data_IF_423186884373
#
_entry.id   IF_423186884373
#
_cell.length_a   1.000
_cell.length_b   1.000
_cell.length_c   1.000
_cell.angle_alpha   90.00
_cell.angle_beta   90.00
_cell.angle_gamma   90.00
#
_symmetry.space_group_name_H-M   'P 1'
#
loop_
_entity.id
_entity.type
_entity.pdbx_description
1 polymer ?
#
# COMPACT_ATOMS: atom_id res chain seq x y z
N UNK A 1 -4.90 -20.18 12.08
CA UNK A 1 -3.87 -19.15 12.54
C UNK A 1 -4.46 -18.57 13.70
N UNK A 2 -5.58 -18.01 13.36
CA UNK A 2 -6.53 -17.13 14.75
C UNK A 2 -6.53 -18.19 15.84
N UNK A 3 -7.01 -19.13 15.87
CA UNK A 3 -6.85 -20.00 16.89
C UNK A 3 -6.20 -20.32 17.65
N UNK A 4 -4.76 -20.60 16.86
CA UNK A 4 -3.66 -21.06 17.46
C UNK A 4 -3.30 -20.19 18.27
N UNK A 5 -2.97 -18.67 17.54
CA UNK A 5 -2.67 -17.72 18.30
C UNK A 5 -3.60 -17.50 19.72
N UNK A 6 -4.82 -17.26 20.00
CA UNK A 6 -5.63 -17.21 20.65
C UNK A 6 -5.47 -18.38 22.32
N UNK A 7 -4.74 -19.01 21.18
CA UNK A 7 -4.30 -20.43 22.20
C UNK A 7 -2.65 -20.31 23.13
N UNK A 8 -2.57 -18.88 22.76
CA UNK A 8 -0.99 -18.20 22.88
C UNK A 8 0.24 -19.18 22.72
N UNK A 9 -0.26 -19.29 21.54
CA UNK A 9 1.19 -20.27 20.90
C UNK A 9 0.86 -19.43 19.60
N UNK A 10 2.65 -19.20 19.25
CA UNK A 10 3.21 -18.82 17.81
C UNK A 10 3.92 -20.01 16.92
N UNK A 11 3.97 -20.20 15.93
CA UNK A 11 3.98 -21.27 14.88
C UNK A 11 5.61 -20.89 14.78
N UNK A 12 5.99 -19.63 14.69
CA UNK A 12 7.09 -19.29 14.02
C UNK A 12 6.83 -19.07 12.71
N UNK A 13 8.36 -19.39 11.98
CA UNK A 13 8.12 -19.38 10.43
C UNK A 13 7.41 -20.08 9.50
N UNK A 14 6.05 -19.90 9.31
CA UNK A 14 5.26 -20.71 8.55
C UNK A 14 5.33 -20.66 7.25
N UNK A 15 5.56 -21.98 6.77
CA UNK A 15 5.74 -22.85 5.38
C UNK A 15 4.76 -23.73 4.89
N UNK A 16 5.01 -23.73 3.38
CA UNK A 16 3.65 -24.71 3.18
C UNK A 16 3.79 -25.98 3.88
N UNK A 17 4.77 -26.54 4.16
CA UNK A 17 4.65 -28.11 5.48
C UNK A 17 4.27 -28.25 6.47
N UNK A 18 3.31 -26.75 6.91
CA UNK A 18 2.90 -26.89 8.11
C UNK A 18 1.37 -27.22 7.94
N UNK A 19 0.84 -27.14 6.44
CA UNK A 19 0.06 -27.20 6.05
C UNK A 19 -0.80 -28.34 5.25
N UNK A 20 -1.77 -28.90 5.71
CA UNK A 20 -2.16 -30.13 5.44
C UNK A 20 -3.44 -30.03 4.58
N UNK A 21 -3.67 -29.68 3.41
CA UNK A 21 -5.25 -29.78 2.46
C UNK A 21 -5.70 -31.61 2.45
N UNK A 22 -7.06 -31.73 2.80
CA UNK A 22 -8.03 -32.63 2.69
C UNK A 22 -8.10 -32.46 0.83
N UNK A 23 -8.64 -33.57 0.46
CA UNK A 23 -9.28 -33.32 -0.77
C UNK A 23 -10.72 -32.70 -1.03
N UNK A 24 -11.38 -32.40 0.61
CA UNK A 24 -12.67 -31.88 0.42
C UNK A 24 -12.35 -30.36 0.44
N UNK A 25 -10.83 -30.01 0.47
CA UNK A 25 -10.36 -28.58 0.42
C UNK A 25 -10.58 -28.15 2.01
N UNK A 26 -10.42 -29.09 3.04
CA UNK A 26 -9.93 -28.61 4.66
C UNK A 26 -8.57 -28.43 5.32
N UNK A 27 -8.36 -27.27 5.68
CA UNK A 27 -6.82 -27.18 5.77
C UNK A 27 -6.78 -27.59 7.49
N UNK A 28 -5.48 -28.17 7.84
CA UNK A 28 -5.23 -28.71 8.95
C UNK A 28 -4.20 -28.10 8.95
N UNK A 29 -3.37 -27.39 10.18
CA UNK A 29 -1.98 -26.98 10.80
C UNK A 29 -1.34 -28.10 11.63
N UNK A 30 -0.52 -28.28 11.15
CA UNK A 30 0.61 -29.62 11.49
C UNK A 30 1.70 -29.00 12.01
N UNK A 31 2.87 -29.93 12.56
CA UNK A 31 3.93 -29.60 12.92
C UNK A 31 4.27 -28.70 14.02
N UNK A 32 3.49 -28.65 14.76
CA UNK A 32 3.89 -27.96 16.05
C UNK A 32 5.02 -28.50 16.28
N UNK A 33 6.17 -28.82 16.00
CA UNK A 33 7.73 -28.85 16.71
C UNK A 33 8.16 -27.61 17.27
N UNK A 34 8.31 -26.73 16.14
CA UNK A 34 8.53 -25.62 16.54
C UNK A 34 7.65 -23.95 17.51
N UNK A 35 6.91 -24.76 17.41
CA UNK A 35 5.60 -23.44 18.36
C UNK A 35 6.07 -23.69 19.48
N UNK A 36 6.19 -22.10 19.97
CA UNK A 36 6.97 -21.38 21.10
C UNK A 36 5.55 -21.06 21.49
N UNK A 37 5.58 -20.66 23.25
CA UNK A 37 4.50 -19.98 23.91
C UNK A 37 4.78 -18.42 23.43
N UNK A 38 3.55 -17.98 22.99
CA UNK A 38 3.50 -16.45 22.97
C UNK A 38 2.42 -15.70 23.29
N UNK A 39 2.89 -14.59 24.02
CA UNK A 39 1.94 -13.47 24.55
C UNK A 39 1.63 -12.23 23.22
N UNK A 40 0.86 -12.65 23.53
CA UNK A 40 0.49 -11.12 22.24
C UNK A 40 0.11 -10.12 23.16
N UNK A 41 0.96 -9.33 22.57
CA UNK A 41 0.92 -7.44 22.38
C UNK A 41 -0.24 -6.39 21.71
N UNK A 42 -0.84 -6.88 21.04
CA UNK A 42 -1.65 -6.63 19.97
C UNK A 42 -2.04 -5.59 20.62
N UNK A 43 -2.08 -4.43 19.55
CA UNK A 43 -2.60 -3.10 20.31
C UNK A 43 -4.09 -2.73 20.01
N UNK A 44 -4.61 -3.31 19.03
CA UNK A 44 -5.32 -3.10 18.05
C UNK A 44 -6.21 -4.65 17.77
N UNK A 45 -7.25 -4.41 17.67
CA UNK A 45 -8.51 -5.98 16.77
C UNK A 45 -7.49 -5.79 15.40
N UNK A 46 -8.14 -7.69 15.25
CA UNK A 46 -7.70 -8.04 14.12
C UNK A 46 -8.56 -7.50 13.42
N UNK A 47 -8.98 -6.44 12.67
CA UNK A 47 -9.49 -5.63 11.59
C UNK A 47 -9.33 -5.89 9.87
N UNK A 48 -10.17 -6.74 9.28
CA UNK A 48 -9.98 -7.45 8.15
C UNK A 48 -10.67 -6.64 7.32
N UNK A 49 -9.63 -6.31 5.94
CA UNK A 49 -10.02 -5.63 4.38
C UNK A 49 -9.81 -4.04 5.03
N UNK A 50 -9.73 -3.70 6.56
CA UNK A 50 -8.69 -2.23 6.88
C UNK A 50 -7.51 -2.02 5.92
N UNK A 51 -7.13 -0.97 6.04
CA UNK A 51 -5.72 -0.40 5.89
C UNK A 51 -5.02 -0.36 6.75
N UNK A 52 -3.86 -1.30 6.27
CA UNK A 52 -2.73 -1.97 6.77
C UNK A 52 -2.43 -1.29 7.72
N UNK A 53 -2.04 -1.23 9.17
CA UNK A 53 -1.43 -0.41 10.30
C UNK A 53 0.12 -0.21 10.39
N UNK A 54 0.97 0.37 10.73
CA UNK A 54 2.19 0.17 10.93
C UNK A 54 2.26 -0.85 11.92
N UNK A 55 3.70 -1.63 11.21
CA UNK A 55 3.83 -2.96 11.90
C UNK A 55 3.90 -2.54 13.53
N UNK A 56 4.86 -1.40 13.67
CA UNK A 56 4.57 -0.90 15.38
C UNK A 56 3.60 -0.16 16.28
N UNK A 57 2.70 0.16 15.46
CA UNK A 57 1.31 -0.09 15.90
C UNK A 57 0.01 -0.81 15.85
N UNK A 58 0.71 -2.25 15.72
CA UNK A 58 -0.48 -3.29 15.67
C UNK A 58 0.83 -3.95 17.01
N UNK A 59 1.97 -4.29 16.89
CA UNK A 59 2.53 -4.87 18.07
C UNK A 59 2.31 -6.44 18.35
N UNK A 60 2.25 -7.02 17.49
CA UNK A 60 2.14 -8.43 17.28
C UNK A 60 2.74 -8.64 15.57
N UNK A 61 3.94 -9.62 16.25
CA UNK A 61 4.56 -9.61 13.99
C UNK A 61 3.97 -10.95 13.53
N UNK A 62 3.56 -12.04 14.05
CA UNK A 62 3.10 -13.24 13.59
C UNK A 62 1.55 -12.85 12.82
N UNK A 63 0.73 -11.94 13.70
CA UNK A 63 -0.27 -11.44 13.22
C UNK A 63 -0.50 -10.37 12.07
N UNK A 64 0.51 -9.53 12.24
CA UNK A 64 0.82 -8.89 11.45
C UNK A 64 1.13 -9.12 9.99
N UNK A 65 2.28 -9.91 9.52
CA UNK A 65 2.98 -10.99 8.89
C UNK A 65 1.76 -11.84 8.11
N UNK A 66 1.36 -12.46 9.04
CA UNK A 66 -0.04 -13.31 8.53
C UNK A 66 -1.11 -12.65 7.40
N UNK A 67 -1.35 -11.16 8.12
CA UNK A 67 -2.57 -10.04 7.15
C UNK A 67 -1.91 -9.37 6.38
N UNK A 68 -0.30 -9.39 6.26
CA UNK A 68 0.27 -9.10 4.80
C UNK A 68 0.35 -10.37 4.24
N UNK A 69 0.18 -11.59 3.89
CA UNK A 69 0.99 -12.80 3.35
C UNK A 69 -0.75 -13.16 2.98
N UNK A 70 -1.78 -13.03 3.33
CA UNK A 70 -2.81 -13.38 2.61
C UNK A 70 -3.69 -11.95 2.30
N UNK A 71 -2.96 -10.68 2.19
CA UNK A 71 -3.69 -9.79 1.54
C UNK A 71 -4.98 -8.81 2.42
N UNK A 72 -5.16 -9.36 3.64
CA UNK A 72 -6.35 -9.28 4.70
C UNK A 72 -6.87 -8.00 5.01
N UNK A 73 -5.34 -7.24 4.81
CA UNK A 73 -5.42 -5.53 4.60
C UNK A 73 -5.03 -5.16 3.42
N UNK A 74 -5.23 -3.74 3.09
CA UNK A 74 -5.29 -2.79 1.92
C UNK A 74 -3.83 -2.42 2.36
N UNK A 75 -3.14 -2.52 1.27
CA UNK A 75 -2.17 -1.38 1.47
C UNK A 75 -2.44 -0.29 1.86
N UNK A 76 -1.40 0.49 2.25
CA UNK A 76 -1.36 2.20 2.74
C UNK A 76 -0.20 2.49 1.45
N UNK A 77 0.35 1.63 0.56
CA UNK A 77 1.04 2.14 -0.30
C UNK A 77 0.91 0.84 -2.35
N UNK A 78 1.48 1.74 -3.31
CA UNK A 78 1.34 0.96 -4.27
C UNK A 78 3.00 0.71 -4.78
N UNK A 79 3.20 -0.46 -5.48
CA UNK A 79 4.75 -0.26 -6.50
C UNK A 79 4.37 0.39 -7.76
N UNK A 80 5.31 1.38 -7.59
CA UNK A 80 5.79 1.75 -8.94
C UNK A 80 6.99 1.56 -9.46
N UNK A 81 7.79 1.45 -10.52
CA UNK A 81 9.30 1.79 -10.79
C UNK A 81 10.46 1.04 -9.88
N UNK A 82 9.73 0.32 -9.35
CA UNK A 82 10.33 -0.90 -7.90
C UNK A 82 10.45 -0.07 -6.84
N UNK A 83 9.87 0.87 -6.62
CA UNK A 83 9.57 1.53 -5.51
C UNK A 83 8.35 1.90 -4.56
N UNK A 84 7.89 1.62 -3.53
CA UNK A 84 6.78 1.48 -2.83
C UNK A 84 6.29 3.00 -2.60
N UNK A 85 5.21 3.68 -3.06
CA UNK A 85 4.76 4.90 -3.17
C UNK A 85 3.37 5.39 -1.78
N UNK A 86 3.34 6.31 -1.02
CA UNK A 86 2.15 6.39 0.03
C UNK A 86 0.88 6.59 -1.01
N UNK A 87 0.01 5.77 -0.86
CA UNK A 87 -1.50 5.69 -1.56
C UNK A 87 -2.28 7.33 -1.04
N UNK A 88 -1.68 7.36 -0.08
CA UNK A 88 -2.95 8.98 0.57
C UNK A 88 -1.76 9.55 0.37
N UNK A 89 -0.27 10.22 0.04
CA UNK A 89 0.05 11.06 -1.02
C UNK A 89 -0.01 11.23 -2.23
N UNK A 90 0.03 10.28 -2.74
CA UNK A 90 0.09 9.98 -4.47
C UNK A 90 -1.30 9.33 -4.72
N UNK A 91 -2.44 9.86 -4.61
CA UNK A 91 -3.69 9.03 -5.11
C UNK A 91 -4.21 9.32 -6.44
N UNK A 92 -3.50 10.08 -7.26
CA UNK A 92 -3.48 9.83 -8.87
C UNK A 92 -2.03 10.39 -9.23
N UNK A 93 -1.66 9.60 -10.64
CA UNK A 93 -0.76 9.83 -11.21
C UNK A 93 -0.60 11.16 -11.71
N UNK A 94 -0.88 12.02 -11.51
CA UNK A 94 -1.08 13.52 -11.56
C UNK A 94 0.10 13.94 -10.88
N UNK A 95 -0.52 13.84 -9.20
CA UNK A 95 0.44 13.78 -7.78
C UNK A 95 1.80 13.15 -7.88
N UNK A 96 1.60 11.61 -8.47
CA UNK A 96 2.79 11.46 -8.59
C UNK A 96 4.01 11.88 -9.49
N UNK A 97 3.34 12.43 -11.02
CA UNK A 97 4.22 13.30 -11.72
C UNK A 97 4.41 14.62 -11.78
N UNK A 98 3.93 14.89 -10.84
CA UNK A 98 4.00 16.61 -9.95
C UNK A 98 5.41 16.72 -9.27
N UNK A 99 5.22 15.23 -8.29
CA UNK A 99 6.26 15.34 -7.54
C UNK A 99 7.19 15.04 -7.62
N UNK A 100 7.52 13.61 -8.61
CA UNK A 100 8.77 12.86 -8.99
C UNK A 100 9.27 14.32 -9.85
N UNK A 101 9.17 15.12 -10.78
CA UNK A 101 9.69 16.08 -11.82
C UNK A 101 9.90 17.22 -10.67
N UNK A 102 9.47 17.22 -9.73
CA UNK A 102 9.77 18.19 -8.78
C UNK A 102 10.88 18.21 -7.85
N UNK A 103 11.32 17.09 -7.67
CA UNK A 103 12.09 16.78 -6.83
C UNK A 103 14.04 16.04 -8.37
N UNK A 104 14.75 16.92 -8.21
CA UNK A 104 16.06 17.24 -8.59
C UNK A 104 16.41 15.58 -7.99
N UNK A 105 17.49 14.87 -9.17
CA UNK A 105 17.95 15.15 -10.42
C UNK A 105 16.68 14.87 -12.06
N UNK A 106 15.44 14.57 -10.67
CA UNK A 106 14.67 14.02 -11.85
C UNK A 106 13.54 15.02 -12.89
N UNK A 107 14.21 16.30 -13.23
CA UNK A 107 13.78 17.23 -14.05
C UNK A 107 13.86 16.74 -15.38
N UNK A 108 12.53 16.53 -15.79
CA UNK A 108 12.46 16.17 -17.63
C UNK A 108 13.22 16.58 -18.55
N UNK A 109 14.15 16.04 -19.21
CA UNK A 109 14.61 16.24 -20.33
C UNK A 109 13.86 16.79 -21.30
N UNK A 110 12.96 15.56 -21.74
CA UNK A 110 11.98 16.29 -22.63
C UNK A 110 10.23 15.71 -22.33
N UNK A 111 9.74 15.77 -23.27
CA UNK A 111 8.24 15.59 -22.86
C UNK A 111 7.88 14.13 -22.73
N UNK A 112 8.24 13.11 -24.03
CA UNK A 112 8.38 12.22 -23.81
C UNK A 112 8.35 11.44 -22.59
N UNK A 113 9.61 11.63 -22.22
CA UNK A 113 9.90 10.78 -20.71
C UNK A 113 8.64 11.15 -19.08
N UNK A 114 8.10 12.50 -19.35
CA UNK A 114 6.90 12.54 -18.66
C UNK A 114 5.64 12.29 -19.08
N UNK A 115 5.50 11.84 -20.54
CA UNK A 115 4.33 10.91 -20.52
C UNK A 115 4.00 9.26 -20.52
N UNK A 116 5.63 8.92 -20.82
CA UNK A 116 5.83 7.27 -20.53
C UNK A 116 5.62 7.26 -19.13
N UNK A 117 6.20 8.45 -18.12
CA UNK A 117 6.60 8.33 -16.98
C UNK A 117 4.50 8.01 -16.28
N UNK A 118 4.26 9.19 -16.87
CA UNK A 118 2.87 9.07 -16.24
C UNK A 118 1.93 8.02 -16.55
N UNK A 119 2.34 7.91 -17.88
CA UNK A 119 1.40 6.34 -18.29
C UNK A 119 1.71 5.01 -17.18
N UNK A 120 3.05 4.54 -17.56
CA UNK A 120 2.88 3.71 -15.73
C UNK A 120 2.57 4.00 -14.77
N UNK A 121 2.80 4.83 -14.65
CA UNK A 121 1.91 5.39 -13.12
C UNK A 121 0.45 5.19 -13.15
N UNK A 122 -0.03 5.19 -14.19
CA UNK A 122 -1.51 5.81 -14.08
C UNK A 122 -1.50 4.25 -14.01
N UNK A 123 -1.00 3.41 -15.04
CA UNK A 123 -1.21 1.53 -14.82
C UNK A 123 -0.93 0.79 -13.65
N UNK A 124 -0.07 1.72 -12.28
CA UNK A 124 0.28 1.20 -11.32
C UNK A 124 -0.71 1.35 -10.69
N UNK A 125 -1.47 2.42 -10.59
CA UNK A 125 -2.38 3.06 -9.89
C UNK A 125 -3.84 2.48 -10.11
N UNK A 126 -3.84 2.21 -11.67
CA UNK A 126 -5.37 1.35 -11.71
C UNK A 126 -4.95 -0.01 -11.27
N UNK A 127 -4.05 -0.38 -11.52
CA UNK A 127 -4.06 -1.97 -10.92
C UNK A 127 -4.22 -2.16 -9.33
N UNK A 128 -3.72 -0.98 -8.94
CA UNK A 128 -4.29 -1.04 -7.01
C UNK A 128 -6.00 -0.51 -6.82
N UNK A 129 -5.97 0.35 -8.29
CA UNK A 129 -7.86 0.23 -7.82
C UNK A 129 -8.34 -0.69 -7.92
N UNK A 130 -8.18 -1.07 -8.74
CA UNK A 130 -8.61 -2.52 -9.60
C UNK A 130 -8.74 -3.74 -8.83
N UNK A 131 -7.39 -4.05 -7.88
CA UNK A 131 -7.68 -5.00 -6.70
C UNK A 131 -8.53 -4.22 -5.43
N UNK A 132 -8.52 -3.60 -4.86
CA UNK A 132 -9.23 -2.85 -3.63
C UNK A 132 -10.22 -2.21 -3.48
N UNK A 133 -11.03 -1.80 -4.74
CA UNK A 133 -12.08 -0.77 -4.95
C UNK A 133 -13.16 -1.40 -4.22
N UNK A 134 -13.26 -2.47 -4.27
CA UNK A 134 -14.89 -3.03 -3.36
C UNK A 134 -14.31 -2.79 -1.75
N UNK A 135 -13.36 -2.03 -1.06
CA UNK A 135 -12.78 -1.90 0.09
C UNK A 135 -13.18 -0.92 0.79
N UNK A 136 -12.97 0.27 -0.63
CA UNK A 136 -13.10 1.47 0.30
C UNK A 136 -13.88 2.05 0.39
N UNK A 137 -15.55 1.63 0.17
CA UNK A 137 -16.69 2.28 1.19
C UNK A 137 -16.87 1.83 1.87
N UNK A 138 -15.54 0.87 3.20
CA UNK A 138 -15.69 0.55 4.36
C UNK A 138 -14.21 0.95 4.58
N UNK A 139 -13.44 1.47 4.09
CA UNK A 139 -12.21 2.03 4.72
C UNK A 139 -11.46 3.25 4.20
N UNK A 140 -12.48 3.84 3.44
CA UNK A 140 -12.69 5.00 2.56
C UNK A 140 -11.77 5.20 1.41
N UNK A 141 -12.44 6.10 0.15
CA UNK A 141 -11.26 5.89 -0.55
C UNK A 141 -10.24 7.16 -0.44
N UNK A 142 -9.03 6.88 -0.68
CA UNK A 142 -7.37 7.71 -1.20
C UNK A 142 -7.70 9.01 -2.13
N UNK A 143 -8.57 8.87 -2.82
CA UNK A 143 -8.85 9.61 -3.92
C UNK A 143 -9.78 11.12 -3.14
N UNK A 144 -10.51 10.27 -2.38
CA UNK A 144 -11.25 11.88 -1.30
C UNK A 144 -10.34 12.51 -0.53
N UNK A 145 -9.12 12.18 -0.28
CA UNK A 145 -8.65 12.38 0.92
C UNK A 145 -7.37 14.20 0.52
N UNK A 146 -8.09 15.13 0.42
CA UNK A 146 -7.70 16.43 0.44
C UNK A 146 -5.68 16.54 0.51
N UNK A 147 -4.79 16.38 0.06
CA UNK A 147 -3.40 16.44 0.23
C UNK A 147 -3.59 17.73 1.36
N UNK A 148 -2.41 16.85 2.45
CA UNK A 148 -2.24 18.07 3.74
C UNK A 148 -1.44 19.26 2.92
N UNK A 149 -1.94 20.03 2.84
CA UNK A 149 -1.30 21.21 2.42
C UNK A 149 0.04 21.16 3.45
N UNK A 150 1.60 21.17 2.76
CA UNK A 150 2.20 21.11 3.31
C UNK A 150 3.01 22.18 4.81
N UNK A 151 3.29 22.21 5.24
CA UNK A 151 3.94 22.95 6.30
C UNK A 151 4.85 23.85 5.48
N UNK A 152 4.71 24.92 4.20
CA UNK A 152 5.49 24.97 3.44
C UNK A 152 5.57 26.42 3.92
N UNK A 153 6.13 26.54 5.04
CA UNK A 153 6.72 28.11 5.42
C UNK A 153 7.84 28.35 4.90
N UNK A 154 7.63 29.52 4.09
CA UNK A 154 8.63 29.56 2.83
C UNK A 154 8.41 28.56 1.14
N UNK A 155 7.49 29.35 0.30
CA UNK A 155 8.62 29.26 -0.81
C UNK A 155 7.57 30.60 -1.59
N UNK A 156 7.79 31.62 -2.13
CA UNK A 156 6.62 32.61 -3.05
C UNK A 156 6.12 31.67 -4.00
N UNK A 157 4.91 31.70 -4.55
CA UNK A 157 3.59 31.42 -5.06
C UNK A 157 4.10 31.33 -6.62
N UNK A 158 4.61 30.21 -6.83
CA UNK A 158 4.94 29.82 -9.06
C UNK A 158 4.27 29.24 -9.08
N UNK A 159 3.56 29.61 -10.33
CA UNK A 159 2.59 29.13 -11.30
C UNK A 159 2.42 27.33 -10.68
N UNK A 160 1.28 26.80 -10.36
CA UNK A 160 1.29 25.40 -10.02
C UNK A 160 1.75 24.62 -11.17
N UNK A 161 2.85 23.78 -11.32
CA UNK A 161 3.29 22.45 -12.34
C UNK A 161 2.15 22.37 -13.34
N UNK A 162 0.60 22.35 -12.79
CA UNK A 162 -0.34 21.22 -12.79
C UNK A 162 -0.90 22.53 -14.28
N UNK A 163 -0.56 24.03 -14.29
CA UNK A 163 -1.09 24.52 -15.41
C UNK A 163 -0.50 24.84 -16.48
N UNK A 164 1.11 25.07 -16.36
CA UNK A 164 2.01 24.55 -17.36
C UNK A 164 1.82 22.98 -18.27
N UNK A 165 1.83 22.09 -16.95
CA UNK A 165 0.77 20.99 -17.85
C UNK A 165 -0.10 20.55 -18.57
N UNK A 166 -1.14 21.50 -18.20
CA UNK A 166 -2.44 21.57 -18.91
C UNK A 166 -2.34 22.44 -19.90
N UNK A 167 -1.56 23.76 -19.70
CA UNK A 167 -0.92 24.44 -21.32
C UNK A 167 -0.31 23.47 -22.19
N UNK A 168 0.67 22.38 -21.87
CA UNK A 168 1.40 21.77 -22.62
C UNK A 168 0.51 20.84 -23.68
N UNK A 169 -0.16 20.13 -22.92
CA UNK A 169 -1.35 19.08 -23.36
C UNK A 169 -2.34 19.71 -24.00
N UNK A 170 -2.96 21.21 -24.00
CA UNK A 170 -3.48 21.91 -24.88
C UNK A 170 -3.34 22.23 -25.82
N UNK A 171 -1.96 22.71 -26.34
CA UNK A 171 -1.04 23.16 -27.34
C UNK A 171 -0.78 22.21 -28.47
N UNK A 172 -0.95 20.80 -28.46
CA UNK A 172 -0.73 20.05 -28.92
C UNK A 172 -1.10 19.23 -30.11
N UNK A 173 -2.83 20.09 -30.31
CA UNK A 173 -3.53 19.59 -31.35
C UNK A 173 -3.78 19.93 -32.55
#
# INVERSE_FOLDING_TARGET
MLKIHLAGLSLGELDAEHFLLSDAGEVRIVNFGRANVHKCHAKKELDVQAWEPKQQDYDCNELYLLMQEFELWTPGSFTFLNSEWPIFSYPTYEHLVEFYFRCPPHHPAMIEEVEEFAQEAREALDRFYAQYEERFPLIGDPRMIKPKAGNDSNTASSPSLGRRLQQFFSSAR
#
